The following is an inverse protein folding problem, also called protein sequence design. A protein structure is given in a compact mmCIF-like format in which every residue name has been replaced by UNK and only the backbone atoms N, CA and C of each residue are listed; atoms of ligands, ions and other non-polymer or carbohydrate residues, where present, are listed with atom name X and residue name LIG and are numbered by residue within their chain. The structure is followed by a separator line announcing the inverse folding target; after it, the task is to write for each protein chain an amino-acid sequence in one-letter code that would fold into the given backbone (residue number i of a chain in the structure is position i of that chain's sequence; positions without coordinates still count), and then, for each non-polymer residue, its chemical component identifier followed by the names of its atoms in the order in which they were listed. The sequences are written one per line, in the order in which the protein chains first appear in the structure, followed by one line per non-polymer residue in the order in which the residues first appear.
data_IF_379615178573
#
_entry.id   IF_379615178573
#
_cell.length_a   1.000
_cell.length_b   1.000
_cell.length_c   1.000
_cell.angle_alpha   90.00
_cell.angle_beta   90.00
_cell.angle_gamma   90.00
#
_symmetry.space_group_name_H-M   'P 1'
#
loop_
_entity.id
_entity.type
_entity.pdbx_description
1 polymer ?
#
# COMPACT_ATOMS: atom_id res chain seq x y z
N UNK A 1 -25.20 -21.82 14.84
CA UNK A 1 -25.60 -21.25 13.35
C UNK A 1 -24.48 -19.78 13.61
N UNK A 2 -24.13 -19.63 12.52
CA UNK A 2 -23.46 -17.86 12.07
C UNK A 2 -24.19 -17.44 11.39
N UNK A 3 -24.62 -15.90 12.05
CA UNK A 3 -25.95 -15.44 11.63
C UNK A 3 -24.55 -14.82 10.58
N UNK A 4 -25.23 -14.70 9.32
CA UNK A 4 -24.78 -13.61 8.13
C UNK A 4 -25.06 -12.07 8.46
N UNK A 5 -24.68 -11.51 8.36
CA UNK A 5 -24.34 -9.71 9.06
C UNK A 5 -24.30 -8.91 7.17
N UNK A 6 -25.10 -8.29 7.09
CA UNK A 6 -25.11 -7.40 5.87
C UNK A 6 -24.58 -6.21 6.24
N UNK A 7 -24.08 -5.40 4.98
CA UNK A 7 -23.45 -4.30 5.45
C UNK A 7 -22.07 -3.88 4.32
N UNK A 8 -21.41 -5.13 3.38
CA UNK A 8 -20.64 -5.03 2.34
C UNK A 8 -21.27 -5.14 0.93
N UNK A 9 -21.30 -4.17 -0.37
CA UNK A 9 -21.04 -4.88 -1.55
C UNK A 9 -20.53 -6.12 -1.87
N UNK A 10 -19.35 -6.22 -1.19
CA UNK A 10 -18.62 -7.38 -1.95
C UNK A 10 -18.06 -8.20 -0.22
N UNK A 11 -17.80 -9.63 -0.73
CA UNK A 11 -17.70 -9.97 0.23
C UNK A 11 -16.55 -10.93 0.28
N UNK A 12 -15.55 -11.61 1.02
CA UNK A 12 -14.60 -12.40 0.78
C UNK A 12 -13.25 -12.25 0.51
N UNK A 13 -13.30 -10.31 0.33
CA UNK A 13 -12.03 -10.17 -0.04
C UNK A 13 -11.62 -8.88 0.55
N UNK A 14 -10.80 -9.04 2.03
CA UNK A 14 -10.37 -8.35 3.01
C UNK A 14 -9.64 -7.57 3.08
N UNK A 15 -8.54 -7.74 1.77
CA UNK A 15 -8.31 -6.89 1.68
C UNK A 15 -7.68 -5.74 0.42
N UNK A 16 -7.54 -4.79 0.07
CA UNK A 16 -7.56 -3.81 -0.75
C UNK A 16 -6.21 -3.37 -1.67
N UNK A 17 -5.65 -3.36 -2.67
CA UNK A 17 -4.49 -2.71 -3.07
C UNK A 17 -4.38 -1.96 -3.74
N UNK A 18 -3.98 -0.53 -3.46
CA UNK A 18 -3.61 0.89 -4.20
C UNK A 18 -2.85 0.27 -4.89
N UNK A 19 -2.86 0.33 -6.41
CA UNK A 19 -2.00 0.39 -7.48
C UNK A 19 -1.38 1.89 -8.34
N UNK A 20 0.33 1.83 -8.49
CA UNK A 20 0.10 3.43 -9.34
C UNK A 20 -0.27 2.31 -10.45
N UNK A 21 -0.62 2.95 -11.68
CA UNK A 21 -0.76 3.46 -13.05
C UNK A 21 0.46 2.94 -13.85
N UNK A 22 1.05 1.34 -13.85
CA UNK A 22 1.51 1.11 -14.68
C UNK A 22 1.49 0.16 -15.22
N UNK A 23 2.34 -0.21 -16.56
CA UNK A 23 2.15 -1.33 -17.76
C UNK A 23 3.06 -2.38 -17.46
N UNK A 24 4.34 -2.37 -16.85
CA UNK A 24 5.03 -3.18 -16.80
C UNK A 24 4.30 -5.05 -16.64
N UNK A 25 5.48 -5.92 -16.77
CA UNK A 25 5.35 -7.11 -16.46
C UNK A 25 5.09 -7.34 -14.97
N UNK A 26 3.84 -8.14 -14.72
CA UNK A 26 3.81 -8.27 -13.00
C UNK A 26 3.37 -10.00 -12.87
N UNK A 27 5.02 -10.62 -12.40
CA UNK A 27 5.05 -12.19 -12.43
C UNK A 27 4.18 -12.43 -11.07
N UNK A 28 4.14 -13.38 -11.15
CA UNK A 28 3.61 -14.45 -9.77
C UNK A 28 4.46 -13.88 -8.41
N UNK A 29 4.44 -13.48 -7.81
CA UNK A 29 5.14 -12.84 -6.47
C UNK A 29 5.05 -11.26 -6.43
N UNK A 30 4.49 -10.43 -7.43
CA UNK A 30 4.05 -9.47 -7.13
C UNK A 30 3.07 -8.62 -6.75
N UNK A 31 3.02 -7.75 -5.85
CA UNK A 31 2.33 -7.43 -5.48
C UNK A 31 0.67 -7.30 -6.64
N UNK A 32 0.70 -6.80 -7.35
CA UNK A 32 -0.21 -6.31 -8.45
C UNK A 32 -0.42 -7.80 -9.21
N UNK A 33 -0.20 -8.57 -9.19
CA UNK A 33 -0.13 -10.37 -9.75
C UNK A 33 -1.64 -11.24 -8.62
N UNK A 34 -2.86 -11.08 -9.42
CA UNK A 34 -4.01 -11.56 -8.35
C UNK A 34 -3.37 -12.97 -7.92
N UNK A 35 -2.44 -13.67 -8.63
CA UNK A 35 -2.27 -14.96 -8.40
C UNK A 35 -1.19 -14.98 -7.22
N UNK A 36 -0.85 -14.12 -6.99
CA UNK A 36 -0.07 -13.83 -5.63
C UNK A 36 -0.13 -14.07 -4.36
N UNK A 37 -1.78 -13.61 -4.25
CA UNK A 37 -2.17 -13.68 -2.98
C UNK A 37 -2.73 -15.24 -2.83
N UNK A 38 -2.76 -15.97 -1.77
CA UNK A 38 -3.47 -17.43 -1.52
C UNK A 38 -4.69 -17.05 -1.03
N UNK A 39 -5.67 -15.81 -1.15
CA UNK A 39 -6.54 -15.55 -0.75
C UNK A 39 -7.19 -14.22 -1.71
N UNK A 40 -8.48 -13.99 -1.90
CA UNK A 40 -9.16 -12.63 -3.03
C UNK A 40 -8.48 -11.27 -2.14
N UNK A 41 -7.95 -10.55 -3.09
CA UNK A 41 -7.87 -9.56 -2.67
C UNK A 41 -8.59 -8.01 -4.06
N UNK A 42 -8.75 -7.17 -3.89
CA UNK A 42 -9.18 -6.25 -4.02
C UNK A 42 -8.47 -5.26 -4.94
N UNK A 43 -8.38 -4.76 -6.14
CA UNK A 43 -6.90 -3.79 -6.87
C UNK A 43 -7.82 -2.42 -7.45
N UNK A 44 -7.32 -1.27 -6.70
CA UNK A 44 -7.92 -0.25 -7.54
C UNK A 44 -6.77 0.56 -7.92
N UNK A 45 -6.27 0.74 -9.24
CA UNK A 45 -5.44 1.46 -9.92
C UNK A 45 -5.68 3.18 -9.61
N UNK A 46 -4.87 3.70 -9.33
CA UNK A 46 -5.09 5.26 -8.91
C UNK A 46 -4.60 6.35 -10.50
N UNK A 47 -5.43 6.97 -10.81
CA UNK A 47 -5.33 7.42 -12.36
C UNK A 47 -3.87 8.59 -12.24
N UNK A 48 -3.07 8.24 -13.36
CA UNK A 48 -2.33 9.63 -13.21
C UNK A 48 -0.62 9.59 -11.92
N UNK A 49 -0.85 8.19 -11.24
CA UNK A 49 -0.02 7.94 -10.27
C UNK A 49 0.81 6.88 -11.19
N UNK A 50 1.91 7.40 -12.29
CA UNK A 50 2.45 6.85 -12.61
C UNK A 50 4.30 6.04 -11.72
N UNK A 51 4.65 5.19 -11.91
CA UNK A 51 5.70 5.12 -11.19
C UNK A 51 6.91 6.37 -11.29
N UNK A 52 6.95 6.65 -12.65
CA UNK A 52 7.90 8.17 -12.42
C UNK A 52 7.22 9.05 -11.78
N UNK A 53 5.94 9.14 -11.72
CA UNK A 53 5.44 10.59 -11.29
C UNK A 53 6.19 10.41 -9.46
N UNK A 54 5.56 9.28 -9.06
CA UNK A 54 5.58 8.82 -7.91
C UNK A 54 7.25 8.84 -7.25
N UNK A 55 7.91 8.33 -7.86
CA UNK A 55 9.26 7.77 -7.84
C UNK A 55 10.36 9.07 -7.70
N UNK A 56 10.25 9.53 -8.44
CA UNK A 56 11.21 10.30 -9.32
C UNK A 56 10.53 12.06 -8.78
N UNK A 57 9.61 11.95 -9.54
CA UNK A 57 9.09 13.30 -8.90
C UNK A 57 8.51 13.81 -7.63
N UNK A 58 8.17 12.66 -6.84
CA UNK A 58 7.26 12.91 -5.99
C UNK A 58 6.09 12.68 -5.64
N UNK A 59 5.66 12.33 -5.03
CA UNK A 59 3.54 12.16 -4.70
C UNK A 59 2.81 13.39 -3.89
N UNK A 60 3.63 14.62 -4.50
CA UNK A 60 3.08 15.84 -4.22
C UNK A 60 1.38 16.08 -5.12
N UNK A 61 0.56 16.02 -4.70
CA UNK A 61 -0.87 16.60 -5.60
C UNK A 61 -1.36 15.47 -6.05
N UNK A 62 -0.76 14.62 -5.10
CA UNK A 62 -1.84 12.81 -5.64
C UNK A 62 -2.43 12.27 -4.21
N UNK A 63 -1.86 12.69 -3.27
CA UNK A 63 -2.89 12.38 -2.32
C UNK A 63 -4.47 12.43 -1.97
N UNK A 64 -4.97 13.27 -2.28
CA UNK A 64 -6.72 13.02 -2.73
C UNK A 64 -6.89 12.00 -3.65
N UNK A 65 -6.28 11.66 -4.35
CA UNK A 65 -7.00 10.48 -5.30
C UNK A 65 -6.00 9.24 -4.94
N UNK A 66 -5.36 9.36 -4.08
CA UNK A 66 -5.04 8.01 -3.32
C UNK A 66 -6.01 7.90 -1.98
N UNK A 67 -6.83 8.89 -1.32
CA UNK A 67 -7.75 8.78 -0.59
C UNK A 67 -8.72 8.64 -1.12
N UNK A 68 -9.82 9.07 -2.51
CA UNK A 68 -10.35 8.51 -3.01
C UNK A 68 -10.67 6.98 -2.99
N UNK A 69 -9.48 6.24 -3.66
CA UNK A 69 -9.68 5.39 -4.21
C UNK A 69 -9.47 4.41 -3.13
N UNK A 70 -8.86 4.76 -1.86
CA UNK A 70 -8.69 4.28 -0.80
C UNK A 70 -10.17 4.26 -0.06
N UNK A 71 -11.04 4.59 0.10
CA UNK A 71 -12.26 4.85 0.33
C UNK A 71 -13.57 4.03 -0.44
N UNK A 72 -12.90 4.41 -1.72
CA UNK A 72 -14.08 3.45 -2.34
C UNK A 72 -13.62 1.60 -2.33
N UNK A 73 -13.03 1.70 -2.11
CA UNK A 73 -12.19 0.15 -1.91
C UNK A 73 -12.67 -0.13 -0.55
N UNK A 74 -12.76 0.31 0.62
CA UNK A 74 -13.44 0.10 1.92
C UNK A 74 -15.00 0.89 1.76
N UNK A 75 -15.68 1.42 0.71
CA UNK A 75 -17.32 1.37 0.60
C UNK A 75 -17.79 0.61 0.00
N UNK A 76 -16.57 -0.68 -0.82
CA UNK A 76 -16.61 -2.21 -1.41
C UNK A 76 -16.87 -3.34 -0.66
N UNK A 77 -16.13 -2.84 0.54
CA UNK A 77 -16.03 -3.73 1.38
C UNK A 77 -14.96 -4.67 2.09
N UNK A 78 -13.50 -3.98 1.56
CA UNK A 78 -12.88 -4.67 2.33
C UNK A 78 -12.12 -4.37 4.12
N UNK A 79 -11.75 -4.90 4.88
CA UNK A 79 -11.10 -4.44 5.83
C UNK A 79 -10.02 -4.29 6.53
N UNK A 80 -8.94 -3.91 4.98
CA UNK A 80 -7.54 -3.45 5.30
C UNK A 80 -7.37 -2.71 3.96
N UNK A 81 -6.18 -1.84 4.13
CA UNK A 81 -5.28 -1.25 2.53
C UNK A 81 -4.33 -0.96 2.96
N UNK A 82 -3.24 -2.08 1.50
CA UNK A 82 -2.28 -1.81 1.19
C UNK A 82 -1.57 -1.27 0.46
N UNK A 83 -0.74 -0.89 -0.50
CA UNK A 83 -0.71 -0.07 -1.88
C UNK A 83 0.60 -1.27 -2.44
N UNK A 84 1.18 -0.91 -3.44
CA UNK A 84 2.29 -2.07 -4.44
C UNK A 84 3.48 -0.83 -4.75
N UNK A 85 3.81 0.12 -3.83
CA UNK A 85 4.40 1.12 -4.03
C UNK A 85 5.24 1.85 -2.69
N UNK A 86 6.47 1.17 -2.11
CA UNK A 86 7.31 1.38 -1.20
C UNK A 86 7.60 3.35 -0.73
N UNK A 87 6.99 4.05 -1.91
CA UNK A 87 7.27 5.16 -2.00
C UNK A 87 6.28 5.58 -1.27
N UNK A 88 4.73 5.14 -1.49
CA UNK A 88 3.54 5.76 -0.85
C UNK A 88 3.93 5.58 0.49
N UNK A 89 4.68 5.24 1.67
CA UNK A 89 5.32 5.72 3.15
C UNK A 89 4.60 7.05 3.21
N UNK A 90 4.63 7.82 2.50
CA UNK A 90 4.93 9.70 2.70
C UNK A 90 2.70 9.77 2.85
N UNK A 91 1.71 8.94 2.64
CA UNK A 91 0.73 9.13 2.57
C UNK A 91 0.25 8.21 3.81
N UNK A 92 1.16 7.71 4.48
CA UNK A 92 0.67 6.75 5.60
C UNK A 92 -0.62 7.28 6.82
N UNK A 93 -0.45 8.44 7.33
CA UNK A 93 -1.16 9.06 7.97
C UNK A 93 -2.62 9.66 7.55
N UNK A 94 -1.88 9.92 6.06
CA UNK A 94 -3.30 10.54 5.62
C UNK A 94 -4.31 9.70 4.96
N UNK A 95 -3.83 8.16 4.38
CA UNK A 95 -4.72 7.16 4.11
C UNK A 95 -5.10 6.84 5.52
N UNK A 96 -5.07 6.33 7.03
CA UNK A 96 -4.81 5.54 7.76
C UNK A 96 -6.33 6.68 8.33
N UNK A 97 -5.75 8.19 8.57
CA UNK A 97 -6.94 9.18 8.89
C UNK A 97 -8.26 9.36 7.83
N UNK A 98 -8.19 8.87 7.07
CA UNK A 98 -9.22 8.93 5.75
C UNK A 98 -9.72 7.94 5.67
N UNK A 99 -9.32 6.34 6.16
CA UNK A 99 -10.21 5.39 5.58
C UNK A 99 -10.82 4.73 6.57
N UNK A 100 -10.35 4.57 7.51
CA UNK A 100 -11.70 4.15 9.02
C UNK A 100 -11.65 2.62 9.02
N UNK A 101 -10.36 1.84 8.43
CA UNK A 101 -9.75 0.57 8.09
C UNK A 101 -8.08 0.62 8.45
N UNK A 102 -7.43 -0.73 9.12
CA UNK A 102 -6.36 -0.35 9.23
C UNK A 102 -5.68 0.10 7.54
N UNK A 103 -4.07 1.02 7.74
CA UNK A 103 -3.68 0.58 6.61
C UNK A 103 -2.35 0.74 6.86
N UNK A 104 -1.85 0.05 5.69
CA UNK A 104 -0.26 -0.31 5.73
C UNK A 104 0.13 -0.13 4.39
N UNK A 105 0.72 1.34 4.08
CA UNK A 105 1.27 1.79 3.05
C UNK A 105 2.08 1.59 2.48
N UNK A 106 3.35 0.93 2.81
CA UNK A 106 4.57 0.53 2.56
C UNK A 106 5.12 -0.81 3.19
N UNK A 107 5.86 -1.57 2.74
CA UNK A 107 7.07 -2.41 3.18
C UNK A 107 8.19 -1.59 4.25
N UNK A 108 8.17 -0.59 4.08
CA UNK A 108 9.30 0.81 5.01
C UNK A 108 8.82 0.82 6.43
N UNK A 109 7.41 0.54 6.45
CA UNK A 109 6.92 0.84 7.95
C UNK A 109 7.43 -0.46 8.93
N UNK A 110 7.70 -1.64 8.47
CA UNK A 110 8.68 -2.55 8.70
C UNK A 110 10.17 -2.42 9.11
N UNK A 111 10.69 -1.20 8.79
CA UNK A 111 12.05 -0.93 9.46
C UNK A 111 12.49 -0.55 10.69
N UNK A 112 11.67 -0.27 11.56
CA UNK A 112 11.65 -0.11 12.70
C UNK A 112 11.26 -1.02 13.55
N UNK A 113 10.44 -1.79 12.96
CA UNK A 113 10.57 -3.28 14.20
C UNK A 113 11.43 -3.99 13.71
N UNK A 114 11.61 -4.29 12.37
CA UNK A 114 13.09 -5.15 12.13
C UNK A 114 14.23 -4.74 12.82
N UNK A 115 14.13 -3.68 13.05
CA UNK A 115 16.25 -2.80 13.39
C UNK A 115 15.76 -3.55 15.16
N UNK A 116 14.95 -3.32 15.43
CA UNK A 116 14.66 -3.70 16.70
C UNK A 116 14.79 -5.14 17.44
N UNK A 117 14.55 -6.14 16.39
CA UNK A 117 15.03 -7.32 16.96
C UNK A 117 16.54 -7.90 16.04
N UNK A 118 17.09 -6.97 15.78
CA UNK A 118 18.61 -7.27 15.31
C UNK A 118 19.42 -6.84 16.34
N UNK A 119 20.61 -8.39 16.61
CA UNK A 119 21.77 -7.84 17.61
C UNK A 119 22.55 -6.76 17.08
N UNK A 120 22.92 -5.71 18.38
CA UNK A 120 23.70 -4.57 18.67
C UNK A 120 24.70 -4.89 17.41
N UNK A 121 24.43 -3.37 16.59
CA UNK A 121 25.62 -3.02 15.73
C UNK A 121 25.57 -4.00 14.24
N UNK A 122 23.87 -4.21 14.53
CA UNK A 122 23.54 -4.20 12.66
C UNK A 122 22.49 -3.40 12.36
N UNK A 123 22.26 -3.78 11.21
CA UNK A 123 21.38 -2.65 10.78
C UNK A 123 20.59 -3.17 9.38
N UNK A 124 19.26 -2.60 8.94
CA UNK A 124 18.31 -3.03 8.10
C UNK A 124 18.78 -2.01 7.12
N UNK A 125 19.01 -3.67 5.74
CA UNK A 125 18.89 -3.48 4.58
C UNK A 125 17.53 -3.00 3.78
N UNK A 126 17.60 -2.20 3.09
CA UNK A 126 16.28 -1.70 2.36
C UNK A 126 16.78 -1.57 1.07
N UNK A 127 16.18 -2.47 -0.16
CA UNK A 127 16.06 -3.24 -0.97
C UNK A 127 15.11 -1.71 -2.31
N UNK A 128 15.50 -1.17 -2.98
CA UNK A 128 14.69 -0.18 -3.27
C UNK A 128 14.57 0.32 -4.85
N UNK A 129 13.93 0.90 -5.62
CA UNK A 129 14.34 0.94 -6.91
C UNK A 129 15.25 2.14 -7.18
N UNK A 130 15.24 3.40 -6.39
CA UNK A 130 15.44 4.10 -6.26
C UNK A 130 15.84 4.92 -5.01
N UNK A 131 17.57 4.58 -4.49
CA UNK A 131 18.01 4.88 -3.79
C UNK A 131 18.19 6.22 -3.50
N UNK A 132 18.26 7.49 -4.41
CA UNK A 132 18.65 8.81 -4.68
C UNK A 132 17.10 9.54 -4.19
N UNK A 133 16.24 9.04 -4.36
CA UNK A 133 14.73 9.62 -4.39
C UNK A 133 14.09 9.32 -2.62
N UNK A 134 14.43 7.81 -2.08
CA UNK A 134 13.86 7.33 -1.08
C UNK A 134 15.36 7.88 0.12
N UNK A 135 13.62 9.19 0.63
CA UNK A 135 14.46 10.09 1.46
C UNK A 135 14.41 9.59 3.11
N UNK A 136 14.79 9.89 4.20
CA UNK A 136 14.41 9.83 5.19
C UNK A 136 12.89 10.03 6.01
N UNK A 137 12.07 10.64 5.19
CA UNK A 137 10.93 10.58 5.37
C UNK A 137 9.86 9.58 5.35
N UNK A 138 10.41 8.61 4.52
CA UNK A 138 9.75 7.63 4.02
C UNK A 138 10.24 6.29 4.95
N UNK A 139 11.12 6.61 5.46
CA UNK A 139 11.30 5.73 6.38
C UNK A 139 10.74 5.95 8.14
N UNK A 140 10.30 7.15 8.17
CA UNK A 140 9.69 7.65 9.59
C UNK A 140 7.87 7.92 9.10
N UNK A 141 7.72 7.44 8.30
CA UNK A 141 6.07 7.59 8.23
C UNK A 141 5.31 6.64 8.32
#
# INVERSE_FOLDING_TARGET
MTIAKGGKNVYGAAVGILMLESRFPRIPGDVGNATTWPFPVMFKVVPSASPERVVLQGPDGLQSAFIEAAQELVRTGVDGITTNCGFLALFQDDLASACGVPVASSSLMQVPWVQAILAPGKRVGVLTVSAATLTPAHLTA
#
